data_IF_348489750709
#
_entry.id   IF_348489750709
#
_cell.length_a   1.000
_cell.length_b   1.000
_cell.length_c   1.000
_cell.angle_alpha   90.00
_cell.angle_beta   90.00
_cell.angle_gamma   90.00
#
_symmetry.space_group_name_H-M   'P 1'
#
loop_
_entity.id
_entity.type
_entity.pdbx_description
1 polymer ?
#
# COMPACT_ATOMS: atom_id res chain seq x y z
N UNK A 1 29.15 -4.44 9.07
CA UNK A 1 27.95 -4.57 8.38
C UNK A 1 27.23 -5.93 8.97
N UNK A 2 26.83 -6.10 10.07
CA UNK A 2 26.57 -7.59 10.17
C UNK A 2 26.01 -8.27 9.29
N UNK A 3 26.25 -9.38 8.31
CA UNK A 3 25.12 -10.25 7.40
C UNK A 3 23.81 -10.57 8.24
N UNK A 4 22.53 -10.59 7.96
CA UNK A 4 22.01 -10.82 8.59
C UNK A 4 21.39 -12.47 8.31
N UNK A 5 21.50 -13.11 9.52
CA UNK A 5 21.32 -14.66 9.39
C UNK A 5 19.87 -15.43 8.63
N UNK A 6 20.01 -15.78 7.34
CA UNK A 6 18.79 -16.14 6.84
C UNK A 6 17.87 -17.04 7.98
N UNK A 7 16.45 -16.38 7.65
CA UNK A 7 15.77 -17.05 8.42
C UNK A 7 15.42 -18.04 7.80
N UNK A 8 15.44 -19.47 8.31
CA UNK A 8 14.78 -20.63 8.30
C UNK A 8 13.54 -20.78 8.31
N UNK A 9 12.71 -20.99 6.78
CA UNK A 9 11.34 -20.74 6.98
C UNK A 9 10.38 -21.91 7.72
N UNK A 10 9.75 -21.35 8.30
CA UNK A 10 8.96 -22.38 9.60
C UNK A 10 8.31 -23.36 8.67
N UNK A 11 8.59 -24.59 9.29
CA UNK A 11 7.78 -25.92 8.80
C UNK A 11 6.26 -25.65 8.88
N UNK A 12 5.95 -25.12 9.72
CA UNK A 12 4.44 -25.46 10.29
C UNK A 12 3.16 -23.94 10.36
N UNK A 13 3.62 -23.60 8.84
CA UNK A 13 3.07 -22.38 8.42
C UNK A 13 2.91 -22.20 6.87
N UNK A 14 2.16 -23.50 6.31
CA UNK A 14 1.99 -23.53 4.88
C UNK A 14 1.53 -22.32 4.19
N UNK A 15 0.40 -21.78 5.46
CA UNK A 15 -0.83 -20.68 4.86
C UNK A 15 0.47 -19.33 4.58
N UNK A 16 1.01 -19.32 5.05
CA UNK A 16 2.39 -18.14 4.43
C UNK A 16 2.55 -18.10 2.71
N UNK A 17 2.33 -18.83 2.26
CA UNK A 17 2.36 -18.96 0.90
C UNK A 17 1.18 -18.57 0.08
N UNK A 18 -0.39 -18.99 1.06
CA UNK A 18 -0.88 -18.29 0.50
C UNK A 18 -1.07 -17.42 0.83
N UNK A 19 -0.84 -16.31 1.43
CA UNK A 19 -0.39 -14.99 2.59
C UNK A 19 0.53 -14.08 0.97
N UNK A 20 1.69 -14.77 0.34
CA UNK A 20 2.41 -13.73 -0.38
C UNK A 20 1.68 -13.38 -1.61
N UNK A 21 0.71 -14.88 -1.84
CA UNK A 21 -0.01 -14.92 -3.29
C UNK A 21 -1.08 -13.82 -3.25
N UNK A 22 -1.85 -13.89 -2.07
CA UNK A 22 -2.77 -12.71 -1.65
C UNK A 22 -2.80 -11.39 -1.82
N UNK A 23 -0.79 -11.19 -0.85
CA UNK A 23 -0.55 -10.01 -0.73
C UNK A 23 -0.40 -9.17 -2.27
N UNK A 24 0.13 -10.13 -3.39
CA UNK A 24 0.26 -9.46 -4.67
C UNK A 24 -0.69 -9.14 -5.66
N UNK A 25 -1.91 -9.39 -4.99
CA UNK A 25 -3.15 -9.39 -5.54
C UNK A 25 -3.70 -7.33 -5.67
N UNK A 26 -2.88 -7.06 -4.26
CA UNK A 26 -2.96 -5.78 -3.82
C UNK A 26 -2.29 -4.65 -4.62
N UNK A 27 -1.03 -5.08 -5.71
CA UNK A 27 -0.46 -4.64 -6.67
C UNK A 27 -1.15 -3.91 -7.52
N UNK A 28 -0.82 -2.52 -7.25
CA UNK A 28 -1.62 -1.55 -8.40
C UNK A 28 -2.89 -1.13 -8.12
N UNK A 29 -3.51 -1.77 -6.69
CA UNK A 29 -5.15 -1.22 -6.10
C UNK A 29 -4.65 -0.23 -6.06
N UNK A 30 -6.17 0.68 -6.46
CA UNK A 30 -6.33 1.98 -5.89
C UNK A 30 -7.13 2.01 -4.50
N UNK A 31 -6.57 2.45 -3.47
CA UNK A 31 -6.47 3.19 -2.08
C UNK A 31 -6.80 4.63 -1.62
N UNK A 32 -7.87 4.57 -0.89
CA UNK A 32 -8.38 5.90 -0.19
C UNK A 32 -9.70 6.85 -0.31
N UNK A 33 -10.47 6.53 0.08
CA UNK A 33 -12.11 6.87 -0.25
C UNK A 33 -12.03 8.24 0.13
N UNK A 34 -12.95 8.87 -0.51
CA UNK A 34 -13.12 10.59 0.07
C UNK A 34 -13.48 10.42 1.27
N UNK A 35 -12.93 11.17 2.11
CA UNK A 35 -13.43 11.90 3.51
C UNK A 35 -13.83 13.61 3.42
N UNK A 36 -14.51 13.76 4.32
CA UNK A 36 -14.68 14.75 4.37
C UNK A 36 -13.37 15.39 4.52
N UNK A 37 -13.08 16.89 4.19
CA UNK A 37 -11.94 17.84 4.84
C UNK A 37 -11.59 18.20 5.79
N UNK A 38 -10.25 17.57 6.25
CA UNK A 38 -9.90 17.76 7.68
C UNK A 38 -9.97 19.43 8.21
N UNK A 39 -9.58 19.80 7.52
CA UNK A 39 -9.68 21.66 7.62
C UNK A 39 -11.15 22.27 7.76
N UNK A 40 -11.97 22.06 7.03
CA UNK A 40 -13.12 22.68 6.84
C UNK A 40 -14.82 22.12 6.95
N UNK A 41 -14.25 20.59 7.00
CA UNK A 41 -15.13 19.69 6.97
C UNK A 41 -15.94 19.12 6.06
N UNK A 42 -15.98 19.77 4.71
CA UNK A 42 -16.71 19.72 3.47
C UNK A 42 -16.06 18.49 2.75
N UNK A 43 -17.71 18.01 2.07
CA UNK A 43 -17.79 16.92 1.52
C UNK A 43 -17.46 17.01 0.17
N UNK A 44 -17.47 18.69 -0.48
CA UNK A 44 -17.04 18.84 -1.73
C UNK A 44 -15.75 18.49 -2.39
N UNK A 45 -15.29 17.01 -2.27
CA UNK A 45 -13.87 17.28 -2.92
C UNK A 45 -13.45 16.81 -4.32
N UNK A 46 -12.60 17.15 -4.75
CA UNK A 46 -12.38 16.87 -6.32
C UNK A 46 -11.02 15.97 -6.63
N UNK A 47 -10.94 15.26 -7.42
CA UNK A 47 -9.52 14.08 -7.44
C UNK A 47 -8.33 15.24 -7.77
N UNK A 48 -7.18 15.00 -6.72
CA UNK A 48 -6.50 15.95 -7.05
C UNK A 48 -4.87 14.80 -7.94
N UNK A 49 -4.52 13.94 -7.64
CA UNK A 49 -3.61 13.11 -8.19
C UNK A 49 -3.28 11.58 -7.62
N UNK A 50 -2.64 11.05 -8.09
CA UNK A 50 -2.74 9.60 -7.75
C UNK A 50 -0.90 9.24 -7.56
N UNK A 51 -0.81 8.84 -6.11
CA UNK A 51 0.18 8.83 -5.88
C UNK A 51 0.57 7.21 -5.59
N UNK A 52 2.06 6.57 -6.14
CA UNK A 52 2.56 5.34 -5.95
C UNK A 52 3.08 5.13 -4.74
N UNK A 53 2.25 4.18 -3.58
CA UNK A 53 3.27 3.72 -2.23
C UNK A 53 3.57 2.59 -2.39
N UNK A 54 4.68 2.50 -1.67
CA UNK A 54 5.07 1.16 -2.02
C UNK A 54 4.56 0.68 -0.14
N UNK A 55 3.63 -0.09 -0.92
CA UNK A 55 2.80 -1.50 0.47
C UNK A 55 3.62 -2.53 1.33
N UNK A 56 4.63 -2.87 0.66
CA UNK A 56 5.32 -3.86 1.39
C UNK A 56 6.73 -4.76 0.18
N UNK A 57 7.46 -4.98 0.25
CA UNK A 57 8.53 -5.64 0.22
C UNK A 57 8.63 -7.24 0.10
N UNK A 58 8.01 -8.20 -1.05
CA UNK A 58 8.25 -10.09 -1.05
C UNK A 58 9.52 -9.90 -1.07
N UNK A 59 9.93 -11.61 0.08
CA UNK A 59 11.37 -11.97 -0.04
C UNK A 59 10.84 -13.26 -0.51
N UNK A 60 10.84 -13.66 -1.72
CA UNK A 60 10.72 -15.27 -2.22
C UNK A 60 11.52 -15.87 -2.88
N UNK A 61 11.69 -16.88 -2.36
CA UNK A 61 13.14 -17.75 -3.42
C UNK A 61 14.22 -17.12 -3.13
N UNK A 62 14.54 -15.85 -2.35
CA UNK A 62 15.55 -14.76 -2.09
C UNK A 62 16.04 -14.11 -3.44
N UNK A 63 15.00 -13.77 -3.99
CA UNK A 63 14.59 -12.51 -4.74
C UNK A 63 13.53 -11.52 -4.10
N UNK A 64 13.58 -10.35 -4.53
CA UNK A 64 12.83 -9.15 -3.89
C UNK A 64 11.93 -8.88 -4.33
N UNK A 65 11.13 -8.35 -4.56
CA UNK A 65 9.68 -8.27 -5.04
C UNK A 65 8.95 -7.02 -4.69
N UNK A 66 8.86 -5.90 -5.22
CA UNK A 66 7.96 -4.72 -4.35
C UNK A 66 6.80 -4.79 -4.63
N UNK A 67 5.48 -4.57 -3.91
CA UNK A 67 4.70 -4.55 -4.00
C UNK A 67 4.14 -2.92 -3.74
N UNK A 68 3.58 -2.25 -5.13
CA UNK A 68 3.25 -0.89 -5.29
C UNK A 68 1.88 -1.10 -5.19
N UNK A 69 1.38 0.35 -4.38
CA UNK A 69 -0.32 0.53 -4.45
C UNK A 69 -0.64 1.97 -4.84
N UNK A 70 -1.75 2.37 -5.44
CA UNK A 70 -2.07 3.66 -5.75
C UNK A 70 -2.87 4.15 -4.81
N UNK A 71 -2.32 5.26 -4.46
CA UNK A 71 -3.23 6.19 -3.17
C UNK A 71 -3.70 7.45 -3.82
N UNK A 72 -5.16 7.45 -4.18
CA UNK A 72 -5.74 8.47 -4.55
C UNK A 72 -5.91 9.77 -3.75
N UNK A 73 -5.38 10.87 -3.69
CA UNK A 73 -5.76 12.57 -3.28
C UNK A 73 -6.48 13.00 -3.40
N UNK A 74 -6.94 13.50 -2.71
CA UNK A 74 -8.56 14.48 -2.87
C UNK A 74 -8.11 15.76 -2.77
N UNK A 75 -8.22 17.12 -3.18
CA UNK A 75 -8.65 17.97 -2.73
C UNK A 75 -10.12 18.55 -2.54
N UNK A 76 -9.97 19.60 -1.17
CA UNK A 76 -10.90 20.29 -1.05
C UNK A 76 -11.62 21.41 -1.93
N UNK A 77 -12.53 21.06 -2.74
CA UNK A 77 -13.22 22.17 -3.88
C UNK A 77 -13.75 23.83 -3.13
N UNK A 78 -13.76 23.44 -1.44
CA UNK A 78 -14.23 24.98 -0.95
C UNK A 78 -12.74 25.71 -0.19
N UNK A 79 -11.86 25.07 -0.05
CA UNK A 79 -10.78 25.22 0.56
C UNK A 79 -9.79 25.31 0.25
N UNK A 80 -9.20 24.43 -1.01
CA UNK A 80 -8.74 24.17 -2.00
C UNK A 80 -7.56 23.36 -1.59
N UNK A 81 -7.67 22.89 0.23
CA UNK A 81 -6.44 21.84 0.44
C UNK A 81 -6.75 20.82 0.14
N UNK A 82 -5.55 19.94 0.19
CA UNK A 82 -5.34 18.58 0.06
C UNK A 82 -4.92 18.10 0.67
#
# INVERSE_FOLDING_TARGET
MRNPKPKLRNRLAPDLLELTESIREYGGEYFNNPKPCPVCGSEELGKHDVDDRLFCRLIVNGEFEDVWVKVRRFYCKKCGKV
#
